data_IF_319178417955
#
_entry.id   IF_319178417955
#
_cell.length_a   1.000
_cell.length_b   1.000
_cell.length_c   1.000
_cell.angle_alpha   90.00
_cell.angle_beta   90.00
_cell.angle_gamma   90.00
#
_symmetry.space_group_name_H-M   'P 1'
#
loop_
_entity.id
_entity.type
_entity.pdbx_description
1 polymer ?
#
# COMPACT_ATOMS: atom_id res chain seq x y z
N UNK A 1 -3.94 -11.12 0.33
CA UNK A 1 -3.24 -9.84 0.89
C UNK A 1 -4.32 -9.16 -0.10
N UNK A 2 -4.72 -8.06 1.58
CA UNK A 2 -5.46 -6.48 1.15
C UNK A 2 -4.65 -5.89 1.33
N UNK A 3 -5.38 -4.58 0.97
CA UNK A 3 -5.07 -3.20 0.68
C UNK A 3 -6.04 -2.26 1.07
N UNK A 4 -6.32 -1.33 1.08
CA UNK A 4 -7.46 -0.47 1.83
C UNK A 4 -8.09 0.58 1.28
N UNK A 5 -7.01 1.29 1.59
CA UNK A 5 -6.96 2.78 0.86
C UNK A 5 -5.43 3.20 0.20
N UNK A 6 -4.68 4.38 0.61
CA UNK A 6 -3.64 4.32 0.45
C UNK A 6 -3.23 5.05 -0.96
N UNK A 7 -2.26 5.43 -1.17
CA UNK A 7 -1.77 6.41 -2.22
C UNK A 7 -0.89 5.06 -3.19
N UNK A 8 -0.92 6.01 -4.58
CA UNK A 8 -0.39 5.12 -5.15
C UNK A 8 1.12 5.78 -5.78
N UNK A 9 2.14 5.96 -6.14
CA UNK A 9 3.27 6.25 -6.49
C UNK A 9 4.13 5.46 -7.74
N UNK A 10 4.93 6.58 -8.22
CA UNK A 10 6.06 5.74 -9.06
C UNK A 10 7.09 5.64 -8.37
N UNK A 11 7.79 4.48 -9.11
CA UNK A 11 9.58 4.27 -8.29
C UNK A 11 10.39 5.06 -8.74
N UNK A 12 11.65 4.40 -8.77
CA UNK A 12 12.92 4.56 -9.82
C UNK A 12 12.85 3.27 -10.49
N UNK A 13 13.60 3.09 -11.75
CA UNK A 13 13.51 2.04 -12.36
C UNK A 13 14.73 0.93 -11.71
N UNK A 14 14.81 1.31 -10.90
CA UNK A 14 16.09 -0.03 -10.16
C UNK A 14 15.48 -0.25 -9.18
N UNK A 15 13.94 0.19 -8.74
CA UNK A 15 13.15 -0.55 -7.66
C UNK A 15 12.43 -1.52 -8.03
N UNK A 16 12.28 -2.75 -7.13
CA UNK A 16 11.63 -3.87 -7.01
C UNK A 16 10.30 -3.89 -6.87
N UNK A 17 9.38 -3.83 -7.52
CA UNK A 17 7.91 -4.22 -7.38
C UNK A 17 7.33 -4.69 -6.19
N UNK A 18 6.91 -4.67 -5.34
CA UNK A 18 5.95 -5.30 -4.31
C UNK A 18 4.30 -5.60 -4.34
N UNK A 19 4.29 -4.62 -4.91
CA UNK A 19 2.58 -4.49 -4.83
C UNK A 19 2.19 -3.26 -6.07
N UNK A 20 1.65 -3.57 -7.50
CA UNK A 20 1.20 -2.80 -8.49
C UNK A 20 -0.25 -3.11 -8.81
N UNK A 21 -0.61 -1.36 -9.31
CA UNK A 21 -2.05 -1.67 -9.61
C UNK A 21 -2.71 -2.37 -10.74
N UNK A 22 -3.68 -2.82 -10.80
CA UNK A 22 -4.02 -3.28 -11.95
C UNK A 22 -4.88 -2.27 -13.08
N UNK A 23 -5.11 -2.51 -14.17
CA UNK A 23 -5.86 -2.02 -15.34
C UNK A 23 -7.10 -0.76 -15.00
N UNK A 24 -7.78 -1.61 -13.87
CA UNK A 24 -8.94 -0.29 -13.27
C UNK A 24 -8.92 0.42 -12.21
N UNK A 25 -7.44 0.59 -11.57
CA UNK A 25 -6.93 1.25 -10.43
C UNK A 25 -6.99 2.57 -10.73
N UNK A 26 -7.76 3.36 -10.44
CA UNK A 26 -7.82 4.73 -9.92
C UNK A 26 -7.25 5.50 -8.82
N UNK A 27 -6.62 6.90 -9.12
CA UNK A 27 -6.41 7.80 -8.11
C UNK A 27 -7.49 8.76 -8.04
N UNK A 28 -8.46 8.89 -7.15
CA UNK A 28 -9.22 10.12 -6.70
C UNK A 28 -8.24 11.48 -6.31
N UNK A 29 -7.55 12.87 -6.56
CA UNK A 29 -7.02 13.55 -6.77
C UNK A 29 -7.49 15.20 -6.16
N UNK A 30 -8.22 14.94 -4.75
CA UNK A 30 -9.65 16.13 -3.99
C UNK A 30 -8.05 17.07 -3.61
N UNK A 31 -8.99 18.18 -3.63
CA UNK A 31 -8.08 19.46 -3.25
C UNK A 31 -8.07 19.54 -1.25
N UNK A 32 -9.25 18.30 -0.96
CA UNK A 32 -8.88 18.34 0.61
C UNK A 32 -9.24 16.91 1.04
N UNK A 33 -7.77 16.66 2.23
CA UNK A 33 -8.40 15.16 2.61
C UNK A 33 -9.93 14.32 2.61
N UNK A 34 -10.06 13.53 2.43
CA UNK A 34 -11.37 13.15 3.18
C UNK A 34 -12.43 13.48 2.47
N UNK A 35 -12.62 14.70 1.19
CA UNK A 35 -13.33 14.64 0.87
C UNK A 35 -13.19 14.71 -0.93
N UNK A 36 -14.51 13.57 -1.32
CA UNK A 36 -14.49 13.70 -2.61
C UNK A 36 -15.91 14.20 -3.25
N UNK A 37 -15.80 15.33 -3.55
CA UNK A 37 -17.35 15.62 -4.51
C UNK A 37 -17.19 14.96 -5.89
N UNK A 38 -18.46 14.94 -6.67
CA UNK A 38 -18.97 14.16 -7.71
C UNK A 38 -17.89 14.34 -9.05
N UNK A 39 -17.13 15.94 -8.87
CA UNK A 39 -16.08 16.56 -10.07
C UNK A 39 -14.98 16.13 -9.38
N UNK A 40 -14.51 15.41 -8.33
CA UNK A 40 -13.41 14.86 -8.10
C UNK A 40 -12.33 14.24 -9.05
N UNK A 41 -11.04 14.77 -9.47
CA UNK A 41 -10.28 14.57 -10.80
C UNK A 41 -9.81 12.83 -10.41
N UNK A 42 -9.84 12.72 -11.41
CA UNK A 42 -9.42 11.29 -11.48
C UNK A 42 -7.88 11.04 -12.24
N UNK A 43 -7.29 10.11 -12.05
CA UNK A 43 -6.16 9.81 -12.73
C UNK A 43 -6.18 8.27 -12.96
N UNK A 44 -5.84 7.42 -13.72
CA UNK A 44 -5.46 5.95 -14.06
C UNK A 44 -4.00 5.99 -13.48
N UNK A 45 -4.10 4.97 -12.40
CA UNK A 45 -2.84 4.54 -11.69
C UNK A 45 -1.73 3.21 -12.21
N UNK A 46 -2.60 2.33 -13.59
CA UNK A 46 -1.86 1.19 -14.20
C UNK A 46 -0.87 1.42 -14.21
N UNK A 47 -0.28 0.46 -13.63
CA UNK A 47 0.88 -0.13 -13.41
C UNK A 47 2.31 0.82 -12.03
N UNK A 48 1.46 1.51 -11.86
CA UNK A 48 2.24 2.44 -10.34
C UNK A 48 2.17 1.54 -9.16
N UNK A 49 2.94 1.46 -8.33
CA UNK A 49 3.42 0.87 -7.43
C UNK A 49 2.15 1.27 -5.72
N UNK A 50 1.70 0.68 -5.02
CA UNK A 50 1.53 0.78 -3.71
C UNK A 50 2.23 0.24 -2.50
N UNK A 51 3.29 -0.48 -3.39
CA UNK A 51 4.43 -1.29 -2.27
C UNK A 51 5.72 -1.48 -3.66
N UNK A 52 6.77 -1.29 -2.79
CA UNK A 52 8.50 -1.40 -3.80
C UNK A 52 9.52 -1.29 -2.48
N UNK A 53 10.46 -2.04 -3.44
CA UNK A 53 11.78 -2.04 -2.50
C UNK A 53 12.73 -1.88 -3.35
N UNK A 54 13.86 -1.35 -3.06
CA UNK A 54 15.06 -0.64 -3.13
C UNK A 54 16.33 -0.83 -2.23
N UNK A 55 17.24 -1.68 -2.73
CA UNK A 55 18.64 -1.84 -2.45
C UNK A 55 19.32 -0.43 -2.46
N UNK A 56 19.80 0.31 -1.91
CA UNK A 56 20.24 1.50 -1.96
C UNK A 56 22.15 1.40 -1.13
N UNK A 57 22.91 1.92 -1.39
CA UNK A 57 24.17 1.16 -1.07
C UNK A 57 23.83 -0.25 0.02
N UNK A 58 24.57 0.01 0.68
CA UNK A 58 24.37 -0.85 1.53
C UNK A 58 23.25 -1.41 2.43
N UNK A 59 22.34 -0.43 1.99
CA UNK A 59 20.80 -0.37 2.77
C UNK A 59 20.05 -0.59 1.97
N UNK A 60 18.88 -1.61 3.00
CA UNK A 60 17.24 -2.54 2.16
C UNK A 60 16.74 -1.18 2.45
N UNK A 61 15.88 -0.63 1.60
CA UNK A 61 14.60 0.43 1.37
C UNK A 61 12.85 -0.30 1.11
N UNK A 62 12.21 -0.06 2.09
CA UNK A 62 11.00 -1.05 1.90
C UNK A 62 9.71 0.52 1.88
N UNK A 63 8.89 0.39 0.51
CA UNK A 63 7.94 1.92 1.08
C UNK A 63 6.70 1.31 0.51
N UNK A 64 5.41 1.89 1.27
CA UNK A 64 4.10 1.25 1.22
C UNK A 64 2.84 2.96 1.19
N UNK A 65 2.68 3.11 0.07
CA UNK A 65 1.48 4.03 0.42
C UNK A 65 0.27 3.67 1.12
N UNK A 66 0.14 2.25 1.71
CA UNK A 66 -0.97 1.98 2.74
C UNK A 66 -0.66 1.49 4.07
N UNK A 67 -0.67 2.47 4.84
CA UNK A 67 -0.36 2.06 6.32
C UNK A 67 -1.28 0.99 6.94
N UNK A 68 -2.65 0.84 6.65
CA UNK A 68 -3.70 0.58 7.51
C UNK A 68 -3.26 -1.33 7.27
N UNK A 69 -2.76 -1.55 6.29
CA UNK A 69 -2.78 -2.93 5.84
C UNK A 69 -1.08 -3.49 6.28
N UNK A 70 -0.97 -3.13 7.51
CA UNK A 70 0.30 -3.86 8.49
C UNK A 70 -0.57 -3.14 10.30
N UNK A 71 -1.21 -3.28 10.16
CA UNK A 71 -1.74 -2.75 11.61
C UNK A 71 -2.88 -3.32 12.20
N UNK A 72 -3.39 -3.28 13.08
CA UNK A 72 -4.63 -3.88 13.72
C UNK A 72 -5.63 -2.93 14.36
N UNK A 73 -6.69 -2.21 13.22
CA UNK A 73 -7.47 -1.61 13.65
C UNK A 73 -8.73 -1.71 13.49
N UNK A 74 -9.70 -0.83 14.41
CA UNK A 74 -11.17 -0.50 14.02
C UNK A 74 -11.25 1.00 13.84
N UNK A 75 -11.86 0.96 12.49
CA UNK A 75 -12.06 2.18 11.70
C UNK A 75 -13.19 2.68 11.85
N UNK A 76 -13.52 4.47 12.10
CA UNK A 76 -14.67 4.58 11.32
C UNK A 76 -16.27 4.49 12.47
N UNK A 77 -17.28 5.16 12.45
CA UNK A 77 -18.33 4.56 12.75
C UNK A 77 -18.57 3.09 12.96
N UNK A 78 -18.80 2.48 11.83
CA UNK A 78 -19.14 1.38 11.49
C UNK A 78 -18.17 -0.12 12.00
N UNK A 79 -17.39 0.81 12.71
CA UNK A 79 -16.03 -0.38 13.47
C UNK A 79 -15.70 -1.36 11.90
N UNK A 80 -15.25 -0.75 11.32
CA UNK A 80 -14.51 -1.69 10.11
C UNK A 80 -13.39 -2.21 11.00
N UNK A 81 -13.19 -3.38 10.86
CA UNK A 81 -11.58 -4.03 11.04
C UNK A 81 -10.86 -3.90 9.76
N UNK A 82 -9.68 -3.66 10.23
CA UNK A 82 -8.51 -2.67 9.37
C UNK A 82 -7.14 -3.57 9.30
N UNK A 83 -6.42 -4.05 8.40
CA UNK A 83 -5.21 -4.60 8.33
C UNK A 83 -5.53 -6.28 8.34
N UNK A 84 -4.04 -6.86 9.20
CA UNK A 84 -4.38 -7.66 9.89
C UNK A 84 -5.36 -8.92 10.82
N UNK A 85 -6.63 -7.85 11.21
CA UNK A 85 -8.02 -8.64 11.63
C UNK A 85 -8.71 -8.11 10.62
N UNK A 86 -8.89 -8.05 8.94
CA UNK A 86 -9.87 -7.67 8.73
C UNK A 86 -9.85 -9.08 7.65
N UNK A 87 -11.18 -8.87 7.29
CA UNK A 87 -11.50 -10.11 6.44
C UNK A 87 -11.25 -10.21 5.45
N UNK A 88 -10.41 -11.62 4.81
CA UNK A 88 -9.78 -11.25 3.55
C UNK A 88 -8.02 -10.99 3.27
N UNK A 89 -7.78 -10.36 4.62
CA UNK A 89 -5.99 -9.97 4.88
C UNK A 89 -5.23 -11.29 5.69
N UNK A 90 -5.66 -12.16 5.97
CA UNK A 90 -4.97 -13.42 6.58
C UNK A 90 -3.57 -13.75 6.35
N UNK A 91 -3.13 -13.13 4.89
CA UNK A 91 -1.73 -13.27 4.24
C UNK A 91 -1.25 -11.85 4.47
N UNK A 92 -1.81 -10.59 5.39
CA UNK A 92 -0.87 -9.80 5.57
C UNK A 92 -0.03 -9.89 6.67
N UNK A 93 0.03 -9.98 7.87
CA UNK A 93 0.83 -10.70 8.72
C UNK A 93 2.31 -11.24 8.08
N UNK A 94 1.52 -12.28 7.21
CA UNK A 94 3.27 -13.36 6.71
C UNK A 94 3.72 -12.48 5.76
N UNK A 95 2.94 -11.26 4.86
CA UNK A 95 3.60 -10.85 3.95
C UNK A 95 4.89 -9.91 4.64
N UNK A 96 4.18 -9.25 5.98
CA UNK A 96 4.94 -7.77 7.10
C UNK A 96 6.23 -8.67 7.88
N UNK A 97 6.04 -9.91 7.69
CA UNK A 97 6.99 -10.88 8.48
C UNK A 97 8.13 -10.79 7.19
N UNK A 98 7.64 -11.37 5.73
CA UNK A 98 8.95 -11.48 5.06
C UNK A 98 9.60 -10.22 4.64
N UNK A 99 8.67 -9.04 4.63
CA UNK A 99 9.33 -7.65 4.09
C UNK A 99 9.98 -7.28 5.63
N UNK A 100 10.31 -7.60 6.77
CA UNK A 100 10.74 -7.43 8.15
C UNK A 100 12.30 -8.42 7.54
N UNK A 101 12.17 -9.66 7.52
CA UNK A 101 13.17 -10.71 7.26
C UNK A 101 13.80 -10.14 6.22
N UNK A 102 13.41 -8.97 5.29
CA UNK A 102 14.42 -9.07 4.20
C UNK A 102 15.15 -7.65 4.65
N UNK A 103 14.36 -6.88 5.13
CA UNK A 103 15.34 -5.98 5.65
C UNK A 103 16.26 -5.91 6.21
N UNK A 104 16.07 -7.28 7.36
CA UNK A 104 16.96 -7.68 7.94
C UNK A 104 18.21 -8.83 7.82
N UNK A 105 18.10 -9.00 6.30
CA UNK A 105 18.80 -9.76 5.54
C UNK A 105 19.09 -11.22 6.42
N UNK A 106 17.67 -11.79 7.24
CA UNK A 106 17.79 -12.73 7.14
C UNK A 106 16.95 -13.77 6.01
N UNK A 107 16.70 -12.97 5.10
CA UNK A 107 16.65 -13.93 3.91
C UNK A 107 16.96 -12.73 2.48
#
# INVERSE_FOLDING_TARGET
MKAFTGQAFLSPPNAKPLLVFGDSAVSYMPEKSWEFPADTPEISVQGWNQGATLEFDKGRIVIFGEAAMFTAQVSGKEKMKMGVIAEGAEQNEQFLLNIMHWLSRKI
#
